data_IF_155585557246
#
_entry.id   IF_155585557246
#
_cell.length_a   1.000
_cell.length_b   1.000
_cell.length_c   1.000
_cell.angle_alpha   90.00
_cell.angle_beta   90.00
_cell.angle_gamma   90.00
#
_symmetry.space_group_name_H-M   'P 1'
#
loop_
_entity.id
_entity.type
_entity.pdbx_description
1 polymer ?
#
# COMPACT_ATOMS: atom_id res chain seq x y z
N UNK A 1 -3.20 6.17 10.78
CA UNK A 1 -4.16 7.64 10.75
C UNK A 1 -4.89 7.75 9.56
N UNK A 2 -4.93 7.93 8.65
CA UNK A 2 -5.71 8.42 8.15
C UNK A 2 -7.39 7.39 7.70
N UNK A 3 -7.16 6.52 7.95
CA UNK A 3 -8.35 5.65 8.05
C UNK A 3 -9.26 6.33 9.43
N UNK A 4 -8.58 6.56 10.44
CA UNK A 4 -9.24 7.10 11.37
C UNK A 4 -10.13 8.63 11.65
N UNK A 5 -9.39 9.32 10.28
CA UNK A 5 -10.12 10.55 10.03
C UNK A 5 -11.02 10.91 9.22
N UNK A 6 -11.71 9.77 8.26
CA UNK A 6 -13.27 10.04 7.68
C UNK A 6 -13.89 9.46 8.37
N UNK A 7 -14.07 8.21 9.44
CA UNK A 7 -14.76 7.59 10.28
C UNK A 7 -14.77 9.02 11.29
N UNK A 8 -13.53 9.53 11.72
CA UNK A 8 -13.75 10.90 12.92
C UNK A 8 -14.69 11.65 12.35
N UNK A 9 -14.79 12.57 10.98
CA UNK A 9 -15.04 13.21 10.58
C UNK A 9 -16.62 13.21 10.46
N UNK A 10 -16.96 11.48 10.11
CA UNK A 10 -18.66 11.52 9.81
C UNK A 10 -19.33 10.73 11.47
N UNK A 11 -18.45 10.70 12.51
CA UNK A 11 -19.53 10.59 13.64
C UNK A 11 -18.99 12.28 14.37
N UNK A 12 -18.43 13.04 13.84
CA UNK A 12 -18.65 14.66 14.11
C UNK A 12 -19.58 15.59 14.03
N UNK A 13 -19.70 15.24 12.40
CA UNK A 13 -20.92 15.41 11.56
C UNK A 13 -22.10 15.22 12.24
N UNK A 14 -22.53 13.99 12.24
CA UNK A 14 -23.35 13.31 13.09
C UNK A 14 -23.66 13.19 14.43
N UNK A 15 -23.06 14.03 15.17
CA UNK A 15 -22.75 14.32 16.56
C UNK A 15 -23.02 12.56 17.77
N UNK A 16 -21.83 11.91 16.55
CA UNK A 16 -21.88 10.74 17.29
C UNK A 16 -20.53 10.18 18.22
N UNK A 17 -20.27 11.51 17.87
CA UNK A 17 -18.15 11.43 18.82
C UNK A 17 -18.43 10.80 20.30
N UNK A 18 -19.70 10.56 21.19
CA UNK A 18 -19.48 10.14 22.51
C UNK A 18 -19.58 8.70 22.35
N UNK A 19 -20.20 7.97 20.85
CA UNK A 19 -19.67 6.79 20.21
C UNK A 19 -18.84 6.08 20.09
N UNK A 20 -17.94 6.73 19.89
CA UNK A 20 -16.41 6.77 19.56
C UNK A 20 -15.98 5.26 20.57
N UNK A 21 -15.42 4.24 19.40
CA UNK A 21 -14.73 3.23 20.07
C UNK A 21 -13.07 3.00 20.19
N UNK A 22 -12.85 3.44 21.02
CA UNK A 22 -11.00 3.11 21.57
C UNK A 22 -10.94 1.61 20.99
N UNK A 23 -11.65 0.74 21.58
CA UNK A 23 -11.35 -0.65 21.41
C UNK A 23 -11.21 -1.02 19.95
N UNK A 24 -12.59 -0.87 19.43
CA UNK A 24 -13.07 -1.09 17.45
C UNK A 24 -11.38 -0.42 16.70
N UNK A 25 -11.12 0.56 17.30
CA UNK A 25 -9.84 1.11 16.44
C UNK A 25 -8.69 0.69 17.15
N UNK A 26 -8.55 0.06 18.38
CA UNK A 26 -7.11 -0.51 18.20
C UNK A 26 -7.44 -1.99 17.63
N UNK A 27 -8.45 -2.71 17.58
CA UNK A 27 -8.33 -3.75 17.42
C UNK A 27 -8.31 -3.78 15.52
N UNK A 28 -8.95 -2.62 14.93
CA UNK A 28 -8.62 -2.20 13.29
C UNK A 28 -7.47 -2.26 13.53
N UNK A 29 -6.46 -1.58 13.77
CA UNK A 29 -5.06 -1.13 14.01
C UNK A 29 -4.32 -2.12 13.95
N UNK A 30 -4.60 -2.99 15.14
CA UNK A 30 -3.86 -4.08 15.28
C UNK A 30 -3.81 -5.17 13.92
N UNK A 31 -5.25 -5.13 13.74
CA UNK A 31 -5.31 -6.21 12.55
C UNK A 31 -4.69 -5.67 11.25
N UNK A 32 -4.41 -4.53 11.23
CA UNK A 32 -4.26 -3.97 9.99
C UNK A 32 -2.14 -4.08 9.96
N UNK A 33 -2.34 -3.83 11.01
CA UNK A 33 -0.42 -4.36 11.41
C UNK A 33 -0.02 -6.18 11.44
N UNK A 34 -1.04 -6.71 12.00
CA UNK A 34 -0.60 -8.00 11.60
C UNK A 34 -0.92 -8.54 10.08
N UNK A 35 -1.67 -7.72 9.50
CA UNK A 35 -1.64 -8.53 8.11
C UNK A 35 -0.42 -7.93 6.97
N UNK A 36 0.26 -6.45 7.43
CA UNK A 36 0.81 -5.89 6.81
C UNK A 36 2.71 -6.91 7.42
N UNK A 37 2.45 -7.43 8.40
CA UNK A 37 3.46 -8.52 8.95
C UNK A 37 3.78 -9.98 8.19
N UNK A 38 1.99 -9.89 8.41
CA UNK A 38 1.88 -11.35 7.56
C UNK A 38 2.51 -11.36 5.62
N UNK A 39 1.83 -10.74 5.18
CA UNK A 39 2.52 -10.40 3.89
C UNK A 39 3.64 -9.89 3.51
N UNK A 40 4.33 -9.47 4.04
CA UNK A 40 5.81 -8.69 4.29
C UNK A 40 6.58 -9.94 4.74
N UNK A 41 6.77 -10.49 5.75
CA UNK A 41 6.87 -12.08 5.58
C UNK A 41 6.92 -13.36 4.88
N UNK A 42 5.61 -12.84 4.11
CA UNK A 42 5.08 -14.15 2.94
C UNK A 42 6.10 -14.23 1.79
N UNK A 43 6.05 -12.61 2.17
CA UNK A 43 6.99 -12.23 0.84
C UNK A 43 8.36 -13.05 0.34
N UNK A 44 8.95 -12.37 2.26
CA UNK A 44 10.45 -12.30 1.83
C UNK A 44 10.58 -14.59 1.81
N UNK A 45 9.23 -15.49 1.90
CA UNK A 45 10.02 -16.34 2.29
C UNK A 45 9.59 -17.09 0.65
N UNK A 46 8.77 -16.39 0.04
CA UNK A 46 8.44 -16.90 -1.49
C UNK A 46 9.49 -16.31 -2.26
N UNK A 47 9.98 -15.02 -1.99
CA UNK A 47 11.18 -14.62 -3.06
C UNK A 47 12.55 -15.01 -2.35
N UNK A 48 12.53 -16.03 -1.46
CA UNK A 48 13.92 -16.58 -0.79
C UNK A 48 13.41 -17.78 -1.83
N UNK A 49 12.55 -18.92 -1.32
CA UNK A 49 12.09 -20.11 -2.24
C UNK A 49 12.37 -20.23 -3.66
N UNK A 50 12.16 -19.10 -4.18
CA UNK A 50 12.25 -18.59 -5.71
C UNK A 50 13.57 -17.68 -6.27
N UNK A 51 14.31 -17.76 -5.52
CA UNK A 51 15.91 -17.48 -5.64
C UNK A 51 15.67 -15.65 -5.77
N UNK A 52 14.86 -15.32 -6.18
CA UNK A 52 14.58 -14.03 -6.57
C UNK A 52 15.19 -12.81 -5.37
N UNK A 53 15.70 -12.83 -4.10
CA UNK A 53 16.42 -12.65 -2.79
C UNK A 53 18.22 -12.79 -3.27
N UNK A 54 18.15 -14.27 -3.67
CA UNK A 54 19.84 -14.79 -3.33
C UNK A 54 20.34 -14.08 -4.70
N UNK A 55 19.35 -14.05 -6.12
CA UNK A 55 20.26 -13.54 -7.26
C UNK A 55 20.13 -11.49 -7.31
N UNK A 56 19.75 -10.98 -6.07
CA UNK A 56 19.76 -9.75 -6.21
C UNK A 56 20.96 -9.18 -5.13
N UNK A 57 22.02 -9.30 -5.72
CA UNK A 57 23.16 -8.69 -5.10
C UNK A 57 23.68 -7.15 -4.86
N UNK A 58 22.41 -6.10 -4.80
CA UNK A 58 22.19 -5.16 -4.74
C UNK A 58 21.50 -4.78 -3.81
N UNK A 59 20.94 -5.68 -2.62
CA UNK A 59 20.11 -4.91 -1.61
C UNK A 59 20.17 -3.98 -0.75
N UNK A 60 19.06 -2.84 -0.76
CA UNK A 60 19.22 -1.90 -0.10
C UNK A 60 18.13 -1.81 1.10
N UNK A 61 18.14 -0.90 1.87
CA UNK A 61 17.06 -0.91 3.16
C UNK A 61 15.51 -1.12 2.49
N UNK A 62 15.36 -0.76 1.02
CA UNK A 62 14.36 -0.22 0.22
C UNK A 62 13.73 -1.69 -0.99
N UNK A 63 14.76 -2.83 -1.23
CA UNK A 63 14.83 -3.41 -2.48
C UNK A 63 15.26 -5.06 -1.55
N UNK A 64 14.85 -5.68 -2.29
CA UNK A 64 15.51 -7.43 -2.12
C UNK A 64 14.83 -7.83 -0.47
N UNK A 65 13.86 -7.59 -0.47
CA UNK A 65 12.93 -7.82 1.20
C UNK A 65 13.67 -7.45 2.31
N UNK A 66 13.15 -7.80 3.78
CA UNK A 66 14.25 -7.56 4.71
C UNK A 66 15.17 -8.21 4.85
N UNK A 67 15.93 -9.19 4.23
CA UNK A 67 17.08 -9.95 3.53
C UNK A 67 17.07 -11.09 5.27
N UNK A 68 16.40 -11.08 6.07
CA UNK A 68 16.62 -11.42 7.24
C UNK A 68 17.34 -12.88 7.51
N UNK A 69 16.71 -13.57 5.69
CA UNK A 69 16.88 -15.27 5.94
C UNK A 69 18.70 -14.80 5.47
N UNK A 70 19.01 -14.11 4.35
CA UNK A 70 20.08 -14.04 3.60
C UNK A 70 21.19 -13.34 4.73
N UNK A 71 20.83 -12.71 5.76
CA UNK A 71 22.03 -12.52 6.59
C UNK A 71 22.12 -13.54 8.14
N UNK A 72 21.00 -14.27 8.07
CA UNK A 72 21.35 -15.36 8.75
C UNK A 72 20.55 -15.12 10.22
N UNK A 73 19.46 -13.93 10.22
CA UNK A 73 19.04 -13.61 11.31
C UNK A 73 18.27 -14.39 11.47
N UNK A 74 17.39 -14.84 10.75
CA UNK A 74 15.85 -15.91 10.79
C UNK A 74 16.33 -17.25 10.10
N UNK A 75 15.26 -18.34 9.96
CA UNK A 75 15.73 -19.33 9.40
C UNK A 75 14.37 -19.40 8.66
N UNK A 76 14.22 -19.70 7.32
CA UNK A 76 12.97 -19.35 6.42
C UNK A 76 11.50 -20.06 6.87
N UNK A 77 11.73 -21.36 7.82
CA UNK A 77 11.09 -21.84 8.63
C UNK A 77 10.31 -20.71 9.80
N UNK A 78 11.48 -20.06 10.56
CA UNK A 78 10.97 -18.71 11.42
C UNK A 78 10.02 -17.86 10.61
N UNK A 79 10.50 -17.56 9.53
CA UNK A 79 9.72 -16.48 8.13
C UNK A 79 8.66 -16.97 8.01
N UNK A 80 8.44 -18.02 7.79
CA UNK A 80 6.99 -18.80 7.33
C UNK A 80 6.03 -18.58 8.46
N UNK A 81 6.64 -19.31 9.75
CA UNK A 81 5.64 -19.18 10.80
C UNK A 81 5.37 -17.66 11.27
N UNK A 82 6.36 -16.90 11.35
CA UNK A 82 5.32 -15.23 11.58
C UNK A 82 4.38 -14.86 10.91
N UNK A 83 4.55 -15.36 9.49
CA UNK A 83 3.79 -15.23 8.24
C UNK A 83 2.32 -15.69 8.72
N UNK A 84 2.64 -17.10 8.79
CA UNK A 84 1.43 -17.94 9.38
C UNK A 84 0.54 -17.76 10.76
N UNK A 85 1.36 -16.67 11.77
CA UNK A 85 0.91 -16.45 12.97
C UNK A 85 0.62 -15.28 12.94
N UNK A 86 0.89 -14.07 12.23
CA UNK A 86 0.45 -12.97 11.91
C UNK A 86 -0.96 -13.03 10.87
N UNK A 87 -0.67 -13.71 10.17
CA UNK A 87 -2.19 -13.95 9.29
C UNK A 87 -3.54 -14.53 10.23
N UNK A 88 -3.00 -15.37 10.93
CA UNK A 88 -4.07 -16.08 11.81
C UNK A 88 -4.67 -14.78 12.67
N UNK A 89 -3.73 -14.42 13.72
CA UNK A 89 -3.98 -13.03 14.11
C UNK A 89 -4.87 -12.12 13.68
N UNK A 90 -4.59 -11.80 12.41
CA UNK A 90 -5.29 -10.82 11.75
C UNK A 90 -7.19 -11.71 11.15
N UNK A 91 -7.03 -12.87 11.13
CA UNK A 91 -8.33 -13.14 11.00
C UNK A 91 -9.01 -13.71 11.76
N UNK A 92 -8.34 -13.98 12.84
CA UNK A 92 -9.42 -13.88 14.32
C UNK A 92 -9.20 -12.56 14.87
N UNK A 93 -8.98 -11.47 14.44
CA UNK A 93 -9.05 -9.93 14.87
C UNK A 93 -10.51 -9.99 14.00
N UNK A 94 -10.43 -9.86 12.96
CA UNK A 94 -10.85 -9.53 11.59
C UNK A 94 -12.50 -11.03 11.82
N UNK A 95 -12.72 -11.73 12.36
CA UNK A 95 -13.39 -12.56 12.68
C UNK A 95 -14.37 -11.72 13.56
N UNK A 96 -13.22 -11.49 14.89
CA UNK A 96 -14.08 -11.10 16.31
C UNK A 96 -14.99 -9.24 15.82
N UNK A 97 -14.01 -8.30 15.07
CA UNK A 97 -14.69 -7.37 14.60
C UNK A 97 -16.38 -7.75 14.06
N UNK A 98 -16.15 -8.88 13.39
CA UNK A 98 -17.14 -9.04 12.19
C UNK A 98 -18.29 -9.35 13.64
N UNK A 99 -17.90 -10.75 14.22
CA UNK A 99 -18.58 -11.15 15.62
C UNK A 99 -19.56 -9.78 16.16
N UNK A 100 -18.32 -8.67 16.61
CA UNK A 100 -19.44 -7.52 17.02
C UNK A 100 -20.28 -6.99 16.58
N UNK A 101 -20.01 -7.01 14.84
CA UNK A 101 -20.73 -5.79 14.71
C UNK A 101 -22.02 -6.76 13.59
N UNK A 102 -22.25 -8.70 13.73
CA UNK A 102 -23.40 -8.72 13.09
C UNK A 102 -23.98 -9.94 14.23
N UNK A 103 -23.11 -9.74 15.39
CA UNK A 103 -23.73 -11.07 16.34
C UNK A 103 -23.00 -13.00 16.03
N UNK A 104 -22.34 -12.55 14.50
CA UNK A 104 -21.96 -13.76 14.35
C UNK A 104 -20.32 -13.48 13.64
N UNK A 105 -19.58 -14.93 14.16
CA UNK A 105 -18.13 -14.50 13.59
C UNK A 105 -18.09 -14.52 11.88
N UNK A 106 -18.93 -15.11 11.34
CA UNK A 106 -19.30 -15.44 9.59
C UNK A 106 -20.30 -14.30 9.52
N UNK A 107 -21.47 -13.84 10.34
CA UNK A 107 -22.24 -12.77 9.89
C UNK A 107 -21.96 -12.02 8.38
N UNK A 108 -22.90 -11.70 7.37
CA UNK A 108 -22.68 -11.61 6.03
C UNK A 108 -22.11 -9.70 6.46
N UNK A 109 -21.28 -9.27 6.55
CA UNK A 109 -20.74 -7.89 6.47
C UNK A 109 -19.80 -7.42 5.64
N UNK A 110 -19.16 -6.37 5.12
CA UNK A 110 -18.25 -5.45 4.77
C UNK A 110 -17.13 -6.55 5.24
N UNK A 111 -16.76 -5.81 6.42
CA UNK A 111 -15.83 -6.29 7.17
C UNK A 111 -15.64 -8.25 7.07
N UNK A 112 -16.79 -8.65 6.73
CA UNK A 112 -16.22 -10.27 6.28
C UNK A 112 -15.33 -10.49 4.79
N UNK A 113 -16.21 -9.45 3.71
CA UNK A 113 -15.56 -9.81 2.42
C UNK A 113 -14.34 -8.97 2.52
N UNK A 114 -14.11 -7.95 3.17
CA UNK A 114 -12.78 -7.22 3.00
C UNK A 114 -11.57 -7.96 4.18
N UNK A 115 -12.21 -8.55 4.80
CA UNK A 115 -10.78 -9.97 5.56
C UNK A 115 -11.09 -10.97 4.34
N UNK A 116 -11.62 -11.45 3.87
CA UNK A 116 -11.36 -12.32 2.91
C UNK A 116 -10.48 -12.11 1.19
N UNK A 117 -11.01 -11.11 1.30
CA UNK A 117 -10.24 -10.11 -0.01
C UNK A 117 -9.25 -9.65 0.18
N UNK A 118 -8.49 -9.51 1.67
CA UNK A 118 -7.47 -8.74 1.80
C UNK A 118 -6.27 -9.72 2.39
N UNK A 119 -6.81 -10.98 3.12
CA UNK A 119 -5.94 -12.47 3.24
C UNK A 119 -5.86 -13.11 1.41
N UNK A 120 -6.78 -13.21 0.87
CA UNK A 120 -6.08 -13.34 -0.70
C UNK A 120 -5.37 -12.77 -1.36
N UNK A 121 -5.41 -11.38 -1.25
CA UNK A 121 -4.22 -10.28 -1.87
C UNK A 121 -2.88 -10.87 -1.38
N UNK A 122 -3.23 -10.44 0.29
CA UNK A 122 -2.08 -10.93 1.53
C UNK A 122 -1.10 -11.87 0.95
N UNK A 123 -1.65 -13.31 0.64
CA UNK A 123 -1.25 -14.63 0.59
C UNK A 123 -0.99 -14.93 -1.04
N UNK A 124 -1.83 -14.20 -1.49
CA UNK A 124 -1.79 -14.62 -3.17
C UNK A 124 -0.98 -13.29 -3.43
N UNK A 125 -0.17 -12.65 -2.99
CA UNK A 125 0.78 -11.59 -3.73
C UNK A 125 2.02 -12.86 -4.61
N UNK A 126 2.94 -13.29 -3.03
CA UNK A 126 3.87 -13.99 -3.61
C UNK A 126 3.76 -15.72 -3.45
N UNK A 127 2.82 -16.02 -2.94
CA UNK A 127 2.08 -17.11 -2.49
C UNK A 127 1.67 -17.97 -3.88
N UNK A 128 2.06 -19.43 -3.33
CA UNK A 128 1.95 -20.12 -4.84
C UNK A 128 0.19 -20.84 -4.49
N UNK A 129 -0.65 -21.34 -5.76
CA UNK A 129 -0.12 -20.81 -7.17
C UNK A 129 -0.65 -19.71 -7.71
N UNK A 130 -1.18 -18.77 -6.75
CA UNK A 130 -1.51 -17.31 -7.24
C UNK A 130 -0.23 -16.34 -7.72
N UNK A 131 0.61 -16.30 -6.85
CA UNK A 131 1.44 -15.21 -6.94
C UNK A 131 1.35 -13.75 -8.19
N UNK A 132 0.64 -13.52 -7.58
CA UNK A 132 -0.22 -11.71 -8.31
C UNK A 132 1.00 -11.44 -8.82
N UNK A 133 2.17 -11.20 -7.85
CA UNK A 133 3.31 -10.25 -8.50
C UNK A 133 4.07 -11.04 -9.26
N UNK A 134 4.54 -11.91 -9.57
CA UNK A 134 4.49 -12.79 -10.53
C UNK A 134 3.84 -12.32 -12.18
N UNK A 135 3.05 -12.25 -11.49
CA UNK A 135 1.86 -12.37 -13.02
C UNK A 135 1.23 -10.64 -13.90
N UNK A 136 1.73 -9.90 -12.93
CA UNK A 136 2.06 -8.46 -13.48
C UNK A 136 0.25 -8.14 -12.29
N UNK A 137 -0.25 -8.54 -11.82
CA UNK A 137 -0.97 -8.15 -10.74
C UNK A 137 -0.85 -7.48 -9.62
N UNK A 138 0.53 -7.37 -9.08
CA UNK A 138 0.81 -6.91 -8.11
C UNK A 138 0.79 -5.83 -7.44
N UNK A 139 0.91 -4.68 -8.55
CA UNK A 139 0.53 -3.17 -8.08
C UNK A 139 -0.78 -3.15 -7.89
N UNK A 140 -1.30 -3.77 -8.74
CA UNK A 140 -2.95 -3.65 -8.81
C UNK A 140 -3.56 -4.00 -7.08
N UNK A 141 -3.17 -5.74 -6.78
CA UNK A 141 -3.13 -5.80 -5.81
C UNK A 141 -2.88 -5.29 -4.56
N UNK A 142 -1.50 -4.25 -4.31
CA UNK A 142 -1.61 -3.40 -3.31
C UNK A 142 -2.17 -2.43 -3.55
N UNK A 143 -2.04 -1.28 -4.77
CA UNK A 143 -3.10 -0.58 -4.71
C UNK A 143 -4.53 -0.96 -4.45
N UNK A 144 -5.67 -1.90 -4.29
CA UNK A 144 -6.80 -2.58 -3.95
C UNK A 144 -6.84 -2.78 -2.47
N UNK A 145 -5.81 -3.27 -2.03
CA UNK A 145 -5.27 -3.80 -0.56
C UNK A 145 -4.84 -2.98 0.21
N UNK A 146 -4.11 -2.07 0.06
CA UNK A 146 -3.91 -0.60 1.22
C UNK A 146 -4.72 0.41 0.68
N UNK A 147 -5.29 0.71 -0.30
CA UNK A 147 -6.65 1.68 -0.88
C UNK A 147 -7.96 1.14 -0.29
N UNK A 148 -8.63 0.66 -1.10
CA UNK A 148 -9.93 0.56 -1.04
C UNK A 148 -10.50 -0.31 0.06
N UNK A 149 -9.90 -1.96 0.25
CA UNK A 149 -9.61 -2.85 0.73
C UNK A 149 -9.63 -2.65 2.54
N UNK A 150 -8.69 -1.69 2.77
CA UNK A 150 -7.68 -1.45 4.02
C UNK A 150 -8.87 -0.36 4.80
N UNK A 151 -8.15 1.00 3.84
CA UNK A 151 -9.57 2.21 3.89
C UNK A 151 -10.77 1.94 4.52
N UNK A 152 -12.02 1.28 3.48
CA UNK A 152 -12.95 1.34 3.50
C UNK A 152 -13.60 0.17 4.48
N UNK A 153 -13.14 -0.90 4.91
CA UNK A 153 -13.11 -1.82 5.88
C UNK A 153 -12.78 -1.32 7.49
N UNK A 154 -11.84 -0.63 7.37
CA UNK A 154 -11.86 0.35 8.84
C UNK A 154 -12.82 1.53 8.82
N UNK A 155 -12.86 2.37 7.75
CA UNK A 155 -14.47 2.97 7.61
C UNK A 155 -15.61 2.69 8.20
N UNK A 156 -15.68 1.48 7.60
CA UNK A 156 -16.89 0.62 8.38
C UNK A 156 -16.85 -0.01 9.76
N UNK A 157 -16.06 -0.81 10.11
CA UNK A 157 -15.91 -0.96 11.38
C UNK A 157 -15.70 0.26 12.34
N UNK A 158 -15.26 1.42 12.30
CA UNK A 158 -15.11 2.49 13.30
C UNK A 158 -16.38 3.69 13.06
N UNK A 159 -17.07 3.43 12.23
CA UNK A 159 -18.58 3.74 11.84
C UNK A 159 -20.05 3.32 11.93
N UNK A 160 -19.81 2.28 12.93
CA UNK A 160 -20.82 1.17 12.84
C UNK A 160 -22.33 2.33 13.84
N UNK A 161 -21.36 3.23 14.87
CA UNK A 161 -22.77 4.02 15.32
C UNK A 161 -23.79 4.79 14.68
N UNK A 162 -23.23 5.02 13.32
CA UNK A 162 -23.70 5.94 12.47
C UNK A 162 -24.67 4.84 11.25
N UNK A 163 -24.18 3.72 11.20
CA UNK A 163 -25.06 3.06 10.35
C UNK A 163 -25.89 1.53 10.73
N UNK A 164 -25.36 1.37 11.97
CA UNK A 164 -25.72 0.08 12.51
C UNK A 164 -26.33 -1.03 12.29
N UNK A 165 -25.17 -1.47 10.95
CA UNK A 165 -25.21 -2.72 10.28
C UNK A 165 -26.01 -2.58 8.85
N UNK A 166 -26.83 -0.94 8.84
CA UNK A 166 -27.74 -0.57 7.92
C UNK A 166 -26.46 0.14 6.21
N UNK A 167 -26.47 -1.12 5.24
CA UNK A 167 -25.33 -0.54 4.38
C UNK A 167 -26.27 0.38 3.31
N UNK A 168 -27.17 0.94 3.93
CA UNK A 168 -28.06 2.01 3.30
C UNK A 168 -27.49 3.64 3.58
N UNK A 169 -27.10 3.19 5.45
CA UNK A 169 -27.04 4.70 6.11
C UNK A 169 -24.85 4.58 6.25
N UNK A 170 -24.10 3.81 5.06
CA UNK A 170 -22.92 3.81 5.58
C UNK A 170 -22.88 4.63 4.29
N UNK A 171 -21.70 5.65 4.81
CA UNK A 171 -21.00 6.83 3.80
C UNK A 171 -19.98 5.67 2.90
N UNK A 172 -19.88 4.65 2.29
CA UNK A 172 -18.97 4.41 1.71
C UNK A 172 -18.21 4.72 0.49
N UNK A 173 -18.96 5.92 0.01
CA UNK A 173 -18.68 6.51 -1.01
C UNK A 173 -17.45 7.54 -0.97
N UNK A 174 -17.80 7.98 0.43
CA UNK A 174 -16.58 9.04 1.08
C UNK A 174 -15.39 8.13 0.97
N UNK A 175 -15.67 6.90 2.04
CA UNK A 175 -14.44 6.26 2.15
C UNK A 175 -13.46 5.84 0.77
N UNK A 176 -14.54 5.77 -0.24
CA UNK A 176 -14.11 4.96 -1.17
C UNK A 176 -12.90 6.13 -2.09
N UNK A 177 -13.76 7.21 -2.14
CA UNK A 177 -13.17 8.38 -2.85
C UNK A 177 -11.81 8.51 -1.71
N UNK A 178 -11.95 8.84 -0.72
CA UNK A 178 -10.63 8.85 0.12
C UNK A 178 -9.55 7.77 0.38
N UNK A 179 -9.73 6.43 -0.36
CA UNK A 179 -8.75 5.67 -0.27
C UNK A 179 -8.09 5.48 -1.68
N UNK A 180 -8.42 6.62 -2.53
CA UNK A 180 -7.58 6.48 -4.20
C UNK A 180 -6.57 6.41 -4.14
N UNK A 181 -6.26 8.05 -3.80
CA UNK A 181 -4.86 8.16 -3.56
C UNK A 181 -3.62 7.56 -2.95
N UNK A 182 -4.52 7.04 -1.77
CA UNK A 182 -3.66 6.58 -0.86
C UNK A 182 -2.96 4.90 -1.24
N UNK A 183 -4.34 4.25 -1.66
CA UNK A 183 -3.62 2.97 -2.67
C UNK A 183 -2.59 2.99 -3.82
N UNK A 184 -2.69 4.02 -4.69
CA UNK A 184 -1.89 4.81 -5.41
C UNK A 184 -0.56 5.16 -5.07
N UNK A 185 -0.42 6.07 -3.89
CA UNK A 185 0.76 6.06 -3.17
C UNK A 185 1.87 5.42 -2.71
N UNK A 186 0.78 3.99 -1.86
CA UNK A 186 1.63 2.72 -1.49
C UNK A 186 2.18 1.91 -2.96
N UNK A 187 1.36 2.00 -3.83
CA UNK A 187 1.63 1.20 -4.47
C UNK A 187 2.90 1.68 -5.43
N UNK A 188 3.31 3.39 -5.30
CA UNK A 188 4.48 3.51 -6.49
C UNK A 188 5.62 3.40 -5.06
N UNK A 189 5.42 3.31 -3.73
CA UNK A 189 6.23 3.10 -2.85
C UNK A 189 7.37 1.46 -3.60
N UNK A 190 5.53 0.85 -3.97
CA UNK A 190 6.81 -0.73 -4.14
C UNK A 190 7.17 -0.88 -5.18
N UNK A 191 6.90 0.09 -6.74
CA UNK A 191 6.89 0.15 -7.87
C UNK A 191 8.28 0.93 -7.70
N UNK A 192 8.53 2.38 -6.94
CA UNK A 192 10.21 2.26 -7.04
C UNK A 192 10.99 1.62 -6.37
N UNK A 193 10.53 0.87 -5.34
CA UNK A 193 11.54 -0.26 -4.97
C UNK A 193 11.91 -1.36 -6.18
N UNK A 194 10.67 -1.60 -6.64
CA UNK A 194 11.24 -2.69 -8.16
C UNK A 194 12.04 -2.14 -9.05
N UNK A 195 12.56 -0.69 -9.12
CA UNK A 195 13.79 -0.62 -10.37
C UNK A 195 14.93 -1.09 -9.67
N UNK A 196 15.03 -1.25 -8.68
CA UNK A 196 16.78 -1.82 -7.79
C UNK A 196 16.31 -2.87 -8.20
N UNK A 197 15.56 -3.56 -7.76
CA UNK A 197 15.28 -5.20 -8.04
C UNK A 197 14.91 -5.91 -9.50
N UNK A 198 14.45 -5.02 -10.66
CA UNK A 198 13.79 -5.15 -12.04
C UNK A 198 15.04 -6.61 -12.75
N UNK A 199 16.40 -6.03 -12.72
CA UNK A 199 17.05 -7.57 -13.16
C UNK A 199 17.03 -9.02 -12.66
N UNK A 200 16.58 -8.63 -11.38
CA UNK A 200 16.72 -10.05 -10.39
C UNK A 200 15.90 -10.86 -10.30
N UNK A 201 14.63 -9.81 -10.73
CA UNK A 201 12.88 -10.03 -10.94
C UNK A 201 12.75 -10.71 -11.93
N UNK A 202 13.46 -10.22 -13.23
CA UNK A 202 12.90 -10.49 -14.51
C UNK A 202 14.45 -12.62 -14.18
N UNK A 203 15.03 -11.93 -13.99
CA UNK A 203 16.09 -13.56 -13.77
C UNK A 203 15.19 -14.98 -13.15
N UNK A 204 14.18 -14.88 -12.62
CA UNK A 204 13.70 -15.57 -11.98
C UNK A 204 12.18 -15.22 -12.66
N UNK A 205 11.54 -14.81 -13.29
CA UNK A 205 10.32 -15.03 -14.32
C UNK A 205 9.25 -13.74 -13.26
N UNK A 206 9.57 -13.31 -11.86
CA UNK A 206 8.58 -12.21 -11.72
C UNK A 206 8.26 -11.28 -12.65
N UNK A 207 7.38 -11.03 -13.03
CA UNK A 207 6.70 -9.73 -14.30
C UNK A 207 6.12 -9.10 -13.64
N UNK A 208 6.77 -7.95 -12.93
CA UNK A 208 6.72 -7.11 -12.21
C UNK A 208 6.42 -5.96 -13.68
N UNK A 209 5.28 -4.80 -13.42
CA UNK A 209 4.89 -3.67 -14.08
C UNK A 209 6.34 -2.98 -15.00
N UNK A 210 6.58 -2.63 -13.80
CA UNK A 210 8.49 -2.48 -14.08
C UNK A 210 9.28 -3.29 -14.95
N UNK A 211 9.38 -4.69 -14.98
CA UNK A 211 9.93 -5.77 -15.70
C UNK A 211 9.40 -5.88 -17.10
N UNK A 212 8.18 -5.59 -16.99
CA UNK A 212 7.12 -5.38 -18.25
C UNK A 212 7.26 -4.83 -19.49
N UNK A 213 7.39 -3.95 -18.64
CA UNK A 213 7.78 -2.22 -19.53
C UNK A 213 8.78 -1.68 -19.81
N UNK A 214 9.61 -2.34 -18.94
CA UNK A 214 11.26 -1.96 -19.43
C UNK A 214 11.84 -3.06 -20.54
N UNK A 215 12.76 -2.10 -21.07
CA UNK A 215 13.34 -2.54 -22.85
C UNK A 215 14.29 -3.34 -22.33
N UNK A 216 13.89 -4.97 -22.85
CA UNK A 216 15.57 -5.77 -22.66
C UNK A 216 16.23 -5.94 -23.88
N UNK A 217 17.43 -4.77 -23.90
CA UNK A 217 18.14 -4.98 -24.90
C UNK A 217 19.80 -4.33 -24.31
N UNK A 218 20.54 -5.58 -24.11
CA UNK A 218 21.69 -5.56 -23.28
C UNK A 218 21.18 -5.35 -21.65
N UNK A 219 21.45 -4.29 -21.37
CA UNK A 219 21.25 -3.81 -20.31
C UNK A 219 20.16 -2.81 -19.84
N UNK A 220 18.87 -3.57 -18.84
CA UNK A 220 17.82 -3.19 -19.02
C UNK A 220 17.41 -2.05 -18.74
N UNK A 221 16.18 -0.84 -19.33
CA UNK A 221 16.28 0.50 -19.77
C UNK A 221 15.12 0.17 -18.79
N UNK A 222 14.69 1.55 -18.40
CA UNK A 222 13.41 1.40 -17.23
C UNK A 222 12.89 2.85 -17.38
N UNK A 223 13.35 3.40 -18.70
CA UNK A 223 12.72 4.84 -19.10
C UNK A 223 11.09 5.17 -19.08
N UNK A 224 10.49 3.58 -19.45
CA UNK A 224 9.34 3.61 -20.07
C UNK A 224 8.47 3.57 -18.27
N UNK A 225 9.54 2.43 -17.39
CA UNK A 225 8.51 2.42 -16.10
C UNK A 225 8.77 3.85 -14.93
N UNK A 226 9.96 4.64 -15.46
CA UNK A 226 10.03 6.02 -14.87
C UNK A 226 9.05 6.54 -14.99
N UNK A 227 8.81 6.73 -16.55
CA UNK A 227 7.86 7.59 -17.05
C UNK A 227 6.16 7.23 -16.55
N UNK A 228 6.07 5.71 -15.94
CA UNK A 228 4.74 5.30 -15.27
C UNK A 228 4.52 5.83 -14.35
N UNK A 229 5.61 5.70 -13.79
CA UNK A 229 5.89 6.13 -12.30
C UNK A 229 5.37 7.86 -12.30
N UNK A 230 5.97 8.47 -12.76
CA UNK A 230 5.60 10.17 -12.62
C UNK A 230 4.36 10.36 -13.14
N UNK A 231 3.49 9.52 -13.81
CA UNK A 231 2.17 9.92 -14.61
C UNK A 231 1.43 9.32 -13.35
N UNK A 232 2.10 8.10 -12.53
CA UNK A 232 0.72 7.73 -11.54
C UNK A 232 0.61 8.84 -10.22
N UNK A 233 2.09 9.30 -9.75
CA UNK A 233 2.05 10.01 -9.04
C UNK A 233 1.77 11.14 -9.44
N UNK A 234 1.23 11.66 -10.70
CA UNK A 234 0.92 12.71 -10.79
C UNK A 234 -1.18 12.77 -10.77
N UNK A 235 -1.14 11.66 -11.01
CA UNK A 235 -2.81 11.21 -10.99
C UNK A 235 -3.08 10.84 -8.97
N UNK A 236 -2.51 10.09 -8.44
CA UNK A 236 -2.63 10.45 -6.88
C UNK A 236 -2.47 11.78 -6.33
N UNK A 237 -1.89 12.81 -7.10
CA UNK A 237 -2.38 14.15 -6.86
C UNK A 237 -3.20 15.20 -7.49
N UNK A 238 -3.98 14.71 -8.62
CA UNK A 238 -5.37 14.95 -9.34
C UNK A 238 -6.67 14.14 -8.49
N UNK A 239 -6.11 12.86 -8.19
CA UNK A 239 -7.10 12.02 -6.97
C UNK A 239 -7.92 13.08 -5.54
N UNK A 240 -6.42 13.81 -5.08
CA UNK A 240 -6.52 14.43 -4.02
C UNK A 240 -6.93 15.80 -4.06
N UNK A 241 -6.90 16.10 -5.62
CA UNK A 241 -7.80 17.41 -6.01
C UNK A 241 -9.32 17.76 -5.99
N UNK A 242 -9.36 16.04 -6.63
CA UNK A 242 -10.77 16.12 -7.03
C UNK A 242 -11.70 15.80 -5.81
N UNK A 243 -11.17 15.31 -4.77
CA UNK A 243 -11.26 15.23 -2.91
C UNK A 243 -12.08 16.34 -2.91
N UNK A 244 -10.88 17.78 -2.73
CA UNK A 244 -11.42 18.86 -2.66
C UNK A 244 -12.46 19.68 -3.61
N UNK A 245 -12.25 19.08 -4.91
CA UNK A 245 -13.01 19.94 -6.19
C UNK A 245 -14.35 19.60 -6.10
N UNK A 246 -14.82 18.27 -6.05
CA UNK A 246 -16.38 17.39 -5.53
C UNK A 246 -17.12 18.10 -4.44
N UNK A 247 -16.58 18.82 -3.49
CA UNK A 247 -17.13 19.78 -2.25
C UNK A 247 -17.74 20.40 -2.82
N UNK A 248 -17.21 21.19 -3.73
CA UNK A 248 -18.07 22.33 -4.10
C UNK A 248 -19.39 22.10 -4.77
N UNK A 249 -19.64 20.68 -5.10
CA UNK A 249 -20.92 20.38 -5.99
C UNK A 249 -21.92 19.31 -5.40
N UNK A 250 -21.05 18.57 -4.48
CA UNK A 250 -21.59 17.25 -4.28
C UNK A 250 -21.59 17.15 -2.24
N UNK A 251 -22.51 16.69 -1.54
CA UNK A 251 -21.93 16.19 -0.06
C UNK A 251 -20.21 15.80 0.43
N UNK A 252 -19.74 14.89 -0.56
CA UNK A 252 -18.58 14.44 -0.63
C UNK A 252 -17.31 15.35 -0.70
N UNK A 253 -16.14 14.66 -0.03
CA UNK A 253 -15.37 15.27 0.08
C UNK A 253 -15.00 16.39 1.19
N UNK A 254 -13.70 17.11 0.99
CA UNK A 254 -13.30 18.22 1.75
C UNK A 254 -13.00 19.72 1.05
N UNK A 255 -13.44 20.58 0.66
CA UNK A 255 -12.28 21.47 0.53
C UNK A 255 -10.88 22.05 1.24
N UNK A 256 -10.87 21.73 2.39
CA UNK A 256 -9.31 21.68 2.94
C UNK A 256 -8.96 20.27 2.32
N UNK A 257 -9.07 19.01 1.66
CA UNK A 257 -8.02 18.57 0.97
C UNK A 257 -6.74 19.44 -0.20
N UNK A 258 -7.25 19.97 -0.39
CA UNK A 258 -6.39 21.16 -1.50
C UNK A 258 -4.69 21.42 -0.49
N UNK A 259 -4.96 20.86 1.33
CA UNK A 259 -3.93 21.32 2.02
C UNK A 259 -2.95 19.92 1.57
N UNK A 260 -3.86 18.82 1.08
CA UNK A 260 -2.89 17.31 1.20
C UNK A 260 -2.04 17.69 -0.25
N UNK A 261 -2.09 18.79 -1.67
CA UNK A 261 -1.44 19.11 -2.25
C UNK A 261 0.23 19.41 -2.26
N UNK A 262 -0.14 19.98 -0.98
CA UNK A 262 1.36 21.08 -0.39
C UNK A 262 2.66 19.90 -1.24
N UNK A 263 2.87 18.32 -0.35
CA UNK A 263 3.96 17.78 -0.83
C UNK A 263 4.02 17.76 -2.37
N UNK A 264 3.72 18.49 -3.23
CA UNK A 264 4.16 18.53 -4.90
C UNK A 264 5.17 19.11 -5.25
N UNK A 265 5.83 19.55 -4.04
CA UNK A 265 7.19 20.50 -3.98
C UNK A 265 8.00 19.24 -3.85
N UNK A 266 7.98 18.20 -2.95
CA UNK A 266 8.74 16.94 -3.10
C UNK A 266 8.42 16.19 -4.40
N UNK A 267 7.42 15.96 -4.90
CA UNK A 267 7.21 15.36 -6.25
C UNK A 267 8.35 16.03 -7.12
N UNK A 268 8.22 16.95 -7.37
CA UNK A 268 8.95 17.86 -8.40
C UNK A 268 10.76 17.42 -8.00
N UNK A 269 11.13 17.35 -6.73
CA UNK A 269 12.37 17.14 -6.10
C UNK A 269 12.81 15.57 -6.87
N UNK A 270 11.70 14.83 -6.13
CA UNK A 270 11.80 13.03 -6.70
C UNK A 270 11.79 13.19 -7.75
N UNK A 271 11.26 13.96 -8.93
CA UNK A 271 11.27 13.37 -10.40
C UNK A 271 12.46 13.91 -11.00
N UNK A 272 12.95 14.99 -10.43
CA UNK A 272 14.52 15.41 -10.93
C UNK A 272 15.55 14.43 -10.69
N UNK A 273 15.57 13.84 -8.93
CA UNK A 273 16.70 12.82 -8.54
C UNK A 273 16.29 11.22 -9.65
N UNK A 274 15.26 11.13 -9.81
CA UNK A 274 15.01 10.12 -10.42
C UNK A 274 15.38 10.22 -11.88
N UNK A 275 15.06 11.20 -12.51
CA UNK A 275 15.88 11.29 -14.10
C UNK A 275 17.24 11.83 -13.84
N UNK A 276 17.77 12.28 -13.08
CA UNK A 276 19.73 12.05 -12.30
C UNK A 276 20.28 10.51 -12.58
N UNK A 277 19.01 9.82 -11.79
CA UNK A 277 19.01 8.49 -11.38
C UNK A 277 18.94 7.83 -12.90
N UNK A 278 18.40 7.86 -13.63
CA UNK A 278 18.34 7.20 -14.56
C UNK A 278 19.46 7.35 -16.17
N UNK A 279 19.78 8.47 -16.02
CA UNK A 279 21.06 9.13 -16.83
C UNK A 279 22.07 8.04 -16.47
N UNK A 280 22.32 8.08 -15.01
CA UNK A 280 23.64 6.87 -14.42
C UNK A 280 23.42 5.48 -14.78
N UNK A 281 22.28 4.87 -14.58
CA UNK A 281 21.31 3.83 -14.73
C UNK A 281 21.90 3.35 -16.13
N UNK A 282 21.35 3.97 -17.37
CA UNK A 282 21.59 4.05 -18.61
C UNK A 282 23.08 4.23 -19.77
N UNK A 283 23.97 4.66 -18.53
CA UNK A 283 25.64 4.70 -18.62
C UNK A 283 26.31 3.41 -18.79
N UNK A 284 26.95 2.93 -19.83
CA UNK A 284 27.16 1.61 -20.11
C UNK A 284 28.18 1.21 -18.85
N UNK A 285 29.12 2.55 -18.49
CA UNK A 285 30.29 2.10 -17.83
C UNK A 285 30.00 2.53 -16.13
N UNK A 286 28.97 2.86 -15.94
CA UNK A 286 28.36 2.85 -14.64
C UNK A 286 28.60 1.30 -13.62
N UNK A 287 28.81 1.72 -12.78
CA UNK A 287 29.18 0.70 -11.63
C UNK A 287 27.88 -0.34 -11.11
N UNK A 288 27.47 -0.96 -11.39
CA UNK A 288 26.15 -1.65 -11.62
C UNK A 288 25.84 -2.22 -10.02
N UNK A 289 26.65 -2.55 -9.06
CA UNK A 289 26.39 -2.28 -7.53
C UNK A 289 26.70 -1.21 -6.89
N UNK A 290 26.75 0.13 -7.58
CA UNK A 290 26.66 1.10 -6.93
C UNK A 290 25.52 2.10 -7.40
N UNK A 291 25.04 2.12 -8.65
CA UNK A 291 24.14 2.92 -9.51
C UNK A 291 22.71 2.47 -8.38
N UNK A 292 21.81 1.20 -8.31
CA UNK A 292 21.05 0.89 -7.38
C UNK A 292 20.93 2.03 -6.07
N UNK A 293 22.03 1.75 -5.13
CA UNK A 293 21.86 2.60 -4.01
C UNK A 293 21.73 4.05 -4.19
N UNK A 294 21.95 4.79 -5.39
CA UNK A 294 22.29 5.81 -5.64
C UNK A 294 20.47 6.38 -5.90
N UNK A 295 19.23 5.25 -6.22
CA UNK A 295 18.10 5.53 -6.28
C UNK A 295 17.55 5.51 -4.90
N UNK A 296 18.17 5.38 -3.75
CA UNK A 296 17.76 5.43 -2.16
C UNK A 296 17.26 6.82 -2.13
N UNK A 297 17.64 8.06 -1.84
CA UNK A 297 16.67 9.25 -2.08
C UNK A 297 15.42 9.36 -2.90
N UNK A 298 15.39 8.84 -3.94
CA UNK A 298 13.99 8.52 -4.23
C UNK A 298 12.87 7.77 -3.82
N UNK A 299 13.27 6.35 -3.02
CA UNK A 299 12.67 5.49 -2.24
C UNK A 299 12.29 6.49 -1.34
N UNK A 300 12.87 6.99 -0.29
CA UNK A 300 12.77 7.63 0.64
C UNK A 300 11.77 9.23 0.77
N UNK A 301 12.17 9.83 -0.49
CA UNK A 301 11.14 10.95 -1.27
C UNK A 301 9.44 10.15 -1.14
N UNK A 302 9.73 9.27 -1.48
CA UNK A 302 8.38 8.72 -2.11
C UNK A 302 7.69 8.12 -1.10
N UNK A 303 8.47 7.47 0.00
CA UNK A 303 7.49 7.06 1.09
C UNK A 303 6.89 8.55 1.82
N UNK A 304 8.22 9.77 1.78
CA UNK A 304 8.07 11.14 2.73
C UNK A 304 6.69 11.57 2.05
N UNK A 305 6.46 11.62 0.50
CA UNK A 305 5.27 12.03 -0.27
C UNK A 305 4.25 11.55 0.01
N UNK A 306 3.87 10.17 0.47
CA UNK A 306 2.97 9.30 0.53
C UNK A 306 2.64 9.22 2.48
N UNK A 307 3.26 9.87 3.18
CA UNK A 307 3.45 9.98 4.94
C UNK A 307 2.73 11.28 4.64
N UNK A 308 3.40 12.27 4.41
CA UNK A 308 3.05 13.66 4.43
C UNK A 308 1.26 13.86 3.79
N UNK A 309 1.17 13.57 2.22
CA UNK A 309 -0.28 13.64 1.72
C UNK A 309 -1.30 12.92 2.39
N UNK A 310 -0.77 11.76 3.56
CA UNK A 310 -1.47 11.09 4.32
C UNK A 310 -2.37 11.78 5.69
N UNK A 311 -1.51 12.43 6.66
CA UNK A 311 -1.07 13.17 7.17
C UNK A 311 -2.07 14.68 7.27
N UNK A 312 -1.55 15.21 5.76
CA UNK A 312 -2.51 16.39 5.55
C UNK A 312 -3.98 16.27 5.32
N UNK A 313 -4.23 15.35 4.23
CA UNK A 313 -5.59 14.93 3.89
C UNK A 313 -5.76 14.37 5.07
N UNK A 314 -5.83 13.73 6.14
CA UNK A 314 -6.40 13.51 7.59
C UNK A 314 -6.45 14.51 8.15
N UNK A 315 -5.88 15.72 8.08
CA UNK A 315 -6.15 17.08 8.88
C UNK A 315 -6.72 17.82 7.73
N UNK A 316 -7.16 17.44 6.46
CA UNK A 316 -8.18 17.91 6.22
C UNK A 316 -9.70 17.67 6.82
N UNK A 317 -9.76 16.22 6.78
CA UNK A 317 -11.27 15.60 7.01
C UNK A 317 -11.48 16.01 8.31
N UNK A 318 -10.82 16.26 9.34
CA UNK A 318 -10.68 16.95 10.33
C UNK A 318 -11.25 18.52 10.59
N UNK A 319 -10.98 19.10 9.89
CA UNK A 319 -11.28 20.31 9.83
C UNK A 319 -12.73 20.68 9.20
#
# INVERSE_FOLDING_TARGET
MYKRQVAWSDLKTNNLMSQWSWSMFWLVLFGASLAQIATNSSNDYFDHTSNADEINKVASPFNGGSRVIQVGLMTPGQVLLTALASITGTIAIGLHINKQISGEFFGNTPILWAGILGTFLALGYTGDPIRLGYKGLGEIAIALGFGPVMVMGAHYALTLPIHNNDLSSWNWVEALIASVPIGILVMLIVWINQFQDAPADAAVGKNTWVVRTAVKDGWMRLEKPLSLYKQFMIEAFIAVGVIGGISFFTDYGTVYAFIALLPIILVWKAFKMADEWMIKWNNPDADRQKVPYELLLVNVSTIGIHFLTGILLSIAYIL
#
